data_IF_199521951866
#
_entry.id   IF_199521951866
#
_cell.length_a   1.000
_cell.length_b   1.000
_cell.length_c   1.000
_cell.angle_alpha   90.00
_cell.angle_beta   90.00
_cell.angle_gamma   90.00
#
_symmetry.space_group_name_H-M   'P 1'
#
loop_
_entity.id
_entity.type
_entity.pdbx_description
1 polymer ?
#
# COMPACT_ATOMS: atom_id res chain seq x y z
N UNK A 1 -42.29 -10.52 72.29
CA UNK A 1 -41.83 -11.73 72.14
C UNK A 1 -40.87 -11.47 70.92
N UNK A 2 -39.72 -11.74 71.20
CA UNK A 2 -38.35 -11.99 69.97
C UNK A 2 -38.04 -13.48 69.64
N UNK A 3 -37.98 -13.81 68.83
CA UNK A 3 -37.06 -14.08 67.79
C UNK A 3 -37.08 -14.87 66.44
N UNK A 4 -36.58 -15.05 65.30
CA UNK A 4 -35.58 -14.24 64.89
C UNK A 4 -35.12 -14.22 63.35
N UNK A 5 -34.34 -13.42 62.63
CA UNK A 5 -33.10 -13.07 61.67
C UNK A 5 -33.31 -14.35 60.57
N UNK A 6 -32.77 -13.65 59.47
CA UNK A 6 -31.57 -12.65 59.45
C UNK A 6 -31.82 -11.28 58.26
N UNK A 7 -31.61 -10.64 58.40
CA UNK A 7 -30.50 -9.82 57.37
C UNK A 7 -30.64 -9.70 55.58
N UNK A 8 -30.67 -8.98 54.93
CA UNK A 8 -29.69 -7.58 54.98
C UNK A 8 -30.18 -6.97 54.30
N UNK A 9 -30.79 -5.62 53.91
CA UNK A 9 -30.36 -4.84 52.90
C UNK A 9 -29.31 -3.56 52.85
N UNK A 10 -28.62 -3.39 51.56
CA UNK A 10 -28.29 -2.25 51.42
C UNK A 10 -28.12 -1.64 49.65
N UNK A 11 -28.97 -0.87 49.22
CA UNK A 11 -28.57 0.26 48.19
C UNK A 11 -27.04 0.85 47.94
N UNK A 12 -26.74 0.61 46.87
CA UNK A 12 -25.40 1.31 46.91
C UNK A 12 -24.84 0.84 45.18
N UNK A 13 -24.68 2.02 44.41
CA UNK A 13 -24.44 2.29 43.30
C UNK A 13 -22.56 1.98 42.86
N UNK A 14 -22.67 1.32 41.56
CA UNK A 14 -21.26 1.12 41.33
C UNK A 14 -21.02 1.14 39.90
N UNK A 15 -20.77 1.87 39.08
CA UNK A 15 -19.90 1.39 37.92
C UNK A 15 -19.46 0.11 38.26
N UNK A 16 -19.35 -1.04 37.45
CA UNK A 16 -17.92 -2.33 37.99
C UNK A 16 -17.78 -2.07 35.77
N UNK A 17 -17.14 -1.58 35.99
CA UNK A 17 -15.91 -1.17 34.61
C UNK A 17 -15.64 -2.40 34.27
N UNK A 18 -16.39 -2.60 32.45
CA UNK A 18 -15.60 -3.88 31.83
C UNK A 18 -14.41 -3.96 31.91
N UNK A 19 -13.96 -5.26 32.49
CA UNK A 19 -12.43 -5.65 32.94
C UNK A 19 -11.83 -6.27 31.33
N UNK A 20 -11.79 -5.24 30.38
CA UNK A 20 -10.51 -5.74 29.56
C UNK A 20 -9.43 -5.74 30.67
N UNK A 21 -9.00 -6.58 30.92
CA UNK A 21 -7.46 -6.59 31.62
C UNK A 21 -7.04 -7.71 29.76
N UNK A 22 -5.85 -7.32 29.42
CA UNK A 22 -5.21 -6.23 29.88
C UNK A 22 -3.89 -7.35 30.20
N UNK A 23 -3.34 -8.26 29.35
CA UNK A 23 -1.61 -9.13 30.48
C UNK A 23 -1.28 -10.01 28.71
N UNK A 24 -0.76 -9.52 27.96
CA UNK A 24 0.71 -10.21 27.62
C UNK A 24 0.97 -11.93 27.09
N UNK A 25 0.51 -12.00 25.98
CA UNK A 25 1.44 -12.43 24.92
C UNK A 25 1.21 -12.26 24.02
N UNK A 26 2.43 -11.20 23.70
CA UNK A 26 3.09 -11.36 21.80
C UNK A 26 3.38 -12.58 21.58
N UNK A 27 2.41 -13.09 21.04
CA UNK A 27 2.39 -13.69 19.70
C UNK A 27 1.56 -12.85 18.70
N UNK A 28 2.37 -12.45 18.34
CA UNK A 28 2.10 -11.42 16.69
C UNK A 28 1.36 -12.19 16.00
N UNK A 29 -0.04 -12.07 15.55
CA UNK A 29 -0.53 -12.63 14.74
C UNK A 29 -0.06 -12.72 13.21
N UNK A 30 0.09 -14.28 12.53
CA UNK A 30 0.47 -14.24 11.42
C UNK A 30 -0.23 -13.17 10.30
N UNK A 31 0.19 -13.27 9.49
CA UNK A 31 -0.02 -12.43 8.56
C UNK A 31 -1.40 -13.63 7.70
N UNK A 32 -0.87 -14.20 7.44
CA UNK A 32 -2.46 -15.59 7.78
C UNK A 32 -3.24 -15.45 8.60
N UNK A 33 -3.34 -15.78 9.90
CA UNK A 33 -4.03 -15.14 10.92
C UNK A 33 -4.79 -14.00 11.25
N UNK A 34 -4.11 -12.79 10.41
CA UNK A 34 -4.50 -11.38 10.34
C UNK A 34 -5.45 -11.40 8.74
N UNK A 35 -5.28 -11.97 8.19
CA UNK A 35 -6.07 -12.17 6.65
C UNK A 35 -7.03 -12.91 7.15
N UNK A 36 -7.73 -13.88 7.67
CA UNK A 36 -8.59 -14.66 8.33
C UNK A 36 -8.95 -13.88 9.40
N UNK A 37 -8.89 -13.44 10.09
CA UNK A 37 -9.36 -12.28 10.26
C UNK A 37 -10.43 -10.99 10.26
N UNK A 38 -9.30 -10.73 8.99
CA UNK A 38 -10.20 -9.45 8.73
C UNK A 38 -10.85 -10.46 7.22
N UNK A 39 -10.78 -11.17 6.99
CA UNK A 39 -11.99 -12.08 6.07
C UNK A 39 -13.21 -12.36 7.01
N UNK A 40 -13.28 -13.00 8.16
CA UNK A 40 -14.30 -12.86 9.16
C UNK A 40 -15.08 -11.72 9.84
N UNK A 41 -14.34 -10.66 9.33
CA UNK A 41 -14.96 -9.39 9.49
C UNK A 41 -15.88 -8.66 8.90
N UNK A 42 -15.23 -8.96 7.73
CA UNK A 42 -15.88 -8.61 6.02
C UNK A 42 -17.24 -9.15 6.31
N UNK A 43 -17.25 -10.39 5.86
CA UNK A 43 -18.17 -11.52 6.03
C UNK A 43 -19.71 -11.22 7.33
N UNK A 44 -19.06 -11.06 8.48
CA UNK A 44 -19.94 -10.51 9.19
C UNK A 44 -20.46 -9.50 8.82
N UNK A 45 -20.23 -8.20 8.42
CA UNK A 45 -20.37 -6.97 7.69
C UNK A 45 -21.51 -6.87 7.14
N UNK A 46 -20.96 -8.21 5.72
CA UNK A 46 -22.04 -8.56 4.50
C UNK A 46 -23.13 -8.93 4.97
N UNK A 47 -22.95 -9.83 5.98
CA UNK A 47 -24.39 -10.55 6.37
C UNK A 47 -25.21 -9.82 7.22
N UNK A 48 -24.51 -8.85 8.17
CA UNK A 48 -25.27 -7.71 8.80
C UNK A 48 -25.85 -6.86 7.60
N UNK A 49 -24.98 -6.16 6.46
CA UNK A 49 -25.73 -5.61 5.63
C UNK A 49 -27.33 -6.40 4.99
N UNK A 50 -27.11 -7.68 4.30
CA UNK A 50 -27.86 -8.29 3.84
C UNK A 50 -28.79 -8.56 4.45
N UNK A 51 -28.66 -8.87 5.96
CA UNK A 51 -30.37 -9.27 6.46
C UNK A 51 -30.98 -7.81 6.69
N UNK A 52 -30.72 -6.65 6.28
CA UNK A 52 -31.05 -5.22 6.59
C UNK A 52 -31.82 -5.16 5.41
N UNK A 53 -31.49 -5.91 4.11
CA UNK A 53 -32.28 -6.25 2.77
C UNK A 53 -33.52 -7.27 2.36
N UNK A 54 -33.38 -7.80 3.49
CA UNK A 54 -34.44 -9.15 3.47
C UNK A 54 -35.49 -8.97 3.41
N UNK A 55 -36.56 -9.37 2.22
CA UNK A 55 -38.03 -8.89 2.19
C UNK A 55 -37.84 -7.50 1.42
N UNK A 56 -36.96 -6.75 1.05
CA UNK A 56 -37.20 -5.98 0.07
C UNK A 56 -36.86 -6.55 -1.64
N UNK A 57 -37.29 -5.80 -2.68
CA UNK A 57 -37.10 -6.37 -3.81
C UNK A 57 -35.84 -5.97 -4.53
N UNK A 58 -36.02 -7.08 -5.26
CA UNK A 58 -34.79 -7.98 -5.68
C UNK A 58 -33.36 -6.93 -6.40
N UNK A 59 -34.41 -6.06 -7.40
CA UNK A 59 -33.69 -4.95 -7.71
C UNK A 59 -33.34 -4.04 -7.01
N UNK A 60 -33.48 -3.61 -5.70
CA UNK A 60 -33.10 -2.88 -4.85
C UNK A 60 -31.95 -3.55 -3.64
N UNK A 61 -31.99 -5.10 -4.01
CA UNK A 61 -30.73 -5.56 -3.40
C UNK A 61 -29.44 -5.70 -4.15
N UNK A 62 -29.72 -6.39 -5.62
CA UNK A 62 -28.94 -6.18 -6.58
C UNK A 62 -28.48 -4.65 -7.07
N UNK A 63 -29.05 -3.56 -6.90
CA UNK A 63 -28.77 -2.00 -6.81
C UNK A 63 -28.11 -1.50 -5.69
N UNK A 64 -28.28 -2.58 -4.15
CA UNK A 64 -27.64 -2.30 -3.48
C UNK A 64 -26.30 -2.83 -3.04
N UNK A 65 -25.83 -3.82 -3.94
CA UNK A 65 -24.67 -4.51 -3.70
C UNK A 65 -23.97 -4.01 -4.87
N UNK A 66 -24.30 -3.45 -5.75
CA UNK A 66 -23.58 -2.53 -6.68
C UNK A 66 -23.03 -1.46 -5.99
N UNK A 67 -24.04 -0.66 -5.44
CA UNK A 67 -24.09 0.56 -4.93
C UNK A 67 -23.43 0.72 -3.71
N UNK A 68 -23.76 -0.85 -2.58
CA UNK A 68 -22.76 -0.50 -1.92
C UNK A 68 -21.88 -1.15 -1.47
N UNK A 69 -21.04 -1.90 -2.33
CA UNK A 69 -19.86 -2.86 -3.03
C UNK A 69 -19.00 -2.52 -1.75
N UNK A 70 -19.08 -4.02 -0.98
CA UNK A 70 -19.14 -3.72 0.51
C UNK A 70 -18.40 -3.17 1.36
N UNK A 71 -17.82 -1.33 1.03
CA UNK A 71 -16.68 -0.80 1.48
C UNK A 71 -16.61 -0.78 2.87
N UNK A 72 -15.35 -1.45 3.47
CA UNK A 72 -15.15 -1.78 4.88
C UNK A 72 -14.08 -0.65 4.71
N UNK A 73 -14.02 0.73 5.05
CA UNK A 73 -13.13 1.32 5.46
C UNK A 73 -12.89 0.98 6.93
N UNK A 74 -12.32 0.36 6.98
CA UNK A 74 -11.56 -0.38 8.33
C UNK A 74 -10.38 0.34 9.10
N UNK A 75 -9.98 1.14 8.45
CA UNK A 75 -8.82 2.07 9.08
C UNK A 75 -9.27 3.66 8.22
N UNK A 76 -9.18 4.44 9.11
CA UNK A 76 -8.63 5.58 9.14
C UNK A 76 -7.30 6.36 9.75
N UNK A 77 -6.42 6.37 8.70
CA UNK A 77 -4.84 6.53 9.37
C UNK A 77 -4.94 8.05 9.24
N UNK A 78 -4.45 8.93 9.82
CA UNK A 78 -3.97 10.49 9.20
C UNK A 78 -2.40 10.61 9.23
N UNK A 79 -2.28 11.04 7.75
CA UNK A 79 -0.80 10.92 7.68
C UNK A 79 -0.31 12.63 7.30
N UNK A 80 -0.14 12.78 8.88
CA UNK A 80 0.86 14.06 9.49
C UNK A 80 1.88 14.49 8.78
N UNK A 81 3.10 13.02 9.16
CA UNK A 81 3.99 13.44 7.95
C UNK A 81 4.46 12.08 7.48
N UNK A 82 5.84 11.96 6.84
CA UNK A 82 5.99 10.72 6.21
C UNK A 82 6.26 9.83 7.10
N UNK A 83 6.56 10.03 8.08
CA UNK A 83 7.46 9.13 8.97
C UNK A 83 5.66 7.96 9.70
N UNK A 84 4.48 8.70 9.27
CA UNK A 84 3.16 8.15 9.47
C UNK A 84 2.69 7.46 8.59
N UNK A 85 3.19 7.62 7.26
CA UNK A 85 2.91 6.60 5.68
C UNK A 85 2.72 4.95 6.27
N UNK A 86 2.65 4.20 5.94
CA UNK A 86 2.88 3.17 5.43
C UNK A 86 4.09 2.12 5.15
N UNK A 87 5.16 1.99 5.53
CA UNK A 87 6.17 1.58 4.75
C UNK A 87 6.54 0.07 4.30
N UNK A 88 7.43 0.17 3.77
CA UNK A 88 7.46 -1.49 3.15
C UNK A 88 9.06 -1.02 2.29
N UNK A 89 9.98 -1.85 3.19
CA UNK A 89 11.29 -2.14 3.06
C UNK A 89 11.59 -2.79 1.89
N UNK A 90 12.36 -3.13 0.82
CA UNK A 90 12.79 -3.94 -0.14
C UNK A 90 14.41 -3.89 -0.76
N UNK A 91 15.32 -5.02 -0.47
CA UNK A 91 16.65 -4.59 -0.69
C UNK A 91 16.41 -4.63 -2.09
N UNK A 92 17.30 -3.92 -2.48
CA UNK A 92 17.63 -3.70 -4.75
C UNK A 92 18.11 -5.20 -4.48
N UNK A 93 18.77 -5.83 -4.29
CA UNK A 93 19.07 -7.28 -4.31
C UNK A 93 18.41 -8.63 -3.81
N UNK A 94 17.20 -8.35 -3.38
CA UNK A 94 16.43 -9.21 -2.50
C UNK A 94 16.09 -10.33 -3.76
N UNK A 95 15.67 -11.11 -2.96
CA UNK A 95 15.46 -12.85 -3.82
C UNK A 95 14.24 -12.32 -4.52
N UNK A 96 13.75 -13.66 -4.87
CA UNK A 96 11.88 -13.89 -5.40
C UNK A 96 10.78 -13.72 -4.44
N UNK A 97 11.61 -14.63 -3.21
CA UNK A 97 10.54 -14.81 -1.92
C UNK A 97 10.37 -13.59 -1.27
N UNK A 98 11.61 -12.73 -0.95
CA UNK A 98 11.45 -10.96 -0.17
C UNK A 98 10.56 -10.36 -1.40
N UNK A 99 10.76 -10.22 -2.29
CA UNK A 99 10.09 -9.83 -3.32
C UNK A 99 8.48 -9.87 -3.26
N UNK A 100 7.89 -10.94 -3.79
CA UNK A 100 6.89 -11.71 -3.02
C UNK A 100 6.13 -11.41 -1.91
N UNK A 101 6.99 -11.35 -0.91
CA UNK A 101 6.91 -11.62 0.38
C UNK A 101 6.30 -9.60 0.63
N UNK A 102 6.60 -8.78 0.34
CA UNK A 102 6.58 -7.09 -0.32
C UNK A 102 5.47 -7.01 -0.49
N UNK A 103 4.64 -7.84 -1.78
CA UNK A 103 3.82 -7.42 -2.68
C UNK A 103 2.52 -7.89 -1.61
N UNK A 104 2.80 -9.23 -0.81
CA UNK A 104 1.77 -9.63 -0.12
C UNK A 104 1.16 -8.63 0.86
N UNK A 105 2.47 -8.75 1.26
CA UNK A 105 2.64 -7.30 2.89
C UNK A 105 1.93 -5.80 2.08
N UNK A 106 1.91 -5.58 1.36
CA UNK A 106 1.24 -4.40 0.32
C UNK A 106 -0.30 -4.69 -0.26
N UNK A 107 -0.73 -5.92 -0.14
CA UNK A 107 -1.71 -6.17 -0.77
C UNK A 107 -2.92 -6.56 0.21
N UNK A 108 -2.14 -7.34 1.95
CA UNK A 108 -2.93 -6.93 2.72
C UNK A 108 -3.22 -5.55 3.49
N UNK A 109 -2.15 -4.54 3.45
CA UNK A 109 -2.14 -3.40 3.51
C UNK A 109 -3.64 -2.87 2.96
N UNK A 110 -3.64 -2.79 1.72
CA UNK A 110 -4.53 -2.57 0.82
C UNK A 110 -6.28 -2.79 1.08
N UNK A 111 -6.15 -3.85 1.39
CA UNK A 111 -7.32 -5.25 1.65
C UNK A 111 -7.67 -4.48 3.43
N UNK A 112 -7.03 -3.91 4.21
CA UNK A 112 -7.43 -3.03 5.88
C UNK A 112 -7.64 -1.68 5.08
N UNK A 113 -7.79 -1.20 4.19
CA UNK A 113 -7.84 0.14 3.54
C UNK A 113 -9.30 0.11 3.18
N UNK A 114 -9.34 -0.56 2.22
CA UNK A 114 -11.04 -1.33 1.64
C UNK A 114 -10.66 -2.51 0.55
N UNK A 115 -12.30 -2.99 0.50
CA UNK A 115 -12.05 -4.06 0.17
C UNK A 115 -13.89 -4.72 -0.24
N UNK A 116 -14.45 -5.18 -1.69
CA UNK A 116 -15.12 -5.48 -2.16
C UNK A 116 -15.30 -7.28 -1.37
N UNK A 117 -17.04 -7.16 -1.43
CA UNK A 117 -17.04 -9.00 -1.34
C UNK A 117 -17.80 -9.16 -2.49
N UNK A 118 -17.44 -10.18 -3.46
CA UNK A 118 -17.80 -10.57 -4.77
C UNK A 118 -18.42 -12.08 -4.71
N UNK A 119 -19.40 -12.22 -4.43
CA UNK A 119 -19.75 -14.05 -4.60
C UNK A 119 -19.66 -15.15 -3.93
N UNK A 120 -18.26 -14.44 -2.85
CA UNK A 120 -17.34 -15.85 -2.24
C UNK A 120 -15.72 -15.38 -2.06
N UNK A 121 -15.61 -14.56 -2.97
CA UNK A 121 -14.56 -13.61 -2.55
C UNK A 121 -14.01 -12.20 -1.99
N UNK A 122 -13.07 -11.81 -1.56
CA UNK A 122 -13.10 -10.48 -0.72
C UNK A 122 -11.91 -10.25 -1.69
N UNK A 123 -11.99 -9.29 -2.89
CA UNK A 123 -11.39 -8.47 -3.56
C UNK A 123 -10.56 -6.97 -2.43
N UNK A 124 -9.32 -7.07 -2.74
CA UNK A 124 -8.64 -5.50 -2.40
C UNK A 124 -8.66 -4.70 -3.47
N UNK A 125 -9.16 -3.78 -2.81
CA UNK A 125 -9.67 -2.49 -3.86
C UNK A 125 -8.97 -0.83 -2.97
N UNK A 126 -8.85 0.13 -3.88
CA UNK A 126 -8.51 0.94 -3.79
C UNK A 126 -9.55 2.36 -2.74
N UNK A 127 -9.68 2.57 -1.83
CA UNK A 127 -9.96 3.40 -1.00
C UNK A 127 -10.90 4.28 -1.89
N UNK A 128 -11.75 4.24 -2.69
CA UNK A 128 -12.88 5.59 -3.03
C UNK A 128 -13.43 6.19 -2.58
N UNK A 129 -12.65 7.73 -1.79
CA UNK A 129 -13.14 8.66 -1.26
C UNK A 129 -12.15 10.30 -1.30
N UNK A 130 -12.54 10.88 -1.08
CA UNK A 130 -12.10 12.37 -1.04
C UNK A 130 -10.35 12.51 -0.39
N UNK A 131 -10.59 11.69 0.75
CA UNK A 131 -9.26 11.76 1.22
C UNK A 131 -8.17 10.63 0.35
N UNK A 132 -7.44 11.14 -0.04
CA UNK A 132 -6.25 10.30 -0.48
C UNK A 132 -5.36 9.94 0.45
N UNK A 133 -5.14 8.72 0.52
CA UNK A 133 -4.04 8.14 1.07
C UNK A 133 -2.74 7.26 0.08
N UNK A 134 -1.71 7.32 1.24
CA UNK A 134 -0.28 6.92 0.28
C UNK A 134 0.22 6.28 1.41
N UNK A 135 0.99 5.44 0.25
CA UNK A 135 2.39 4.46 1.23
C UNK A 135 3.66 4.17 0.65
N UNK A 136 4.71 3.86 1.23
CA UNK A 136 5.92 4.04 0.98
C UNK A 136 6.62 2.56 0.59
N UNK A 137 7.43 2.83 -0.58
CA UNK A 137 8.31 1.66 -0.71
C UNK A 137 10.06 2.33 -0.55
N UNK A 138 10.58 1.89 0.66
CA UNK A 138 12.14 2.55 0.23
C UNK A 138 13.10 1.16 -0.12
N UNK A 139 13.42 1.35 -1.14
CA UNK A 139 14.61 0.78 -1.50
C UNK A 139 15.79 0.50 -0.63
N UNK A 140 16.32 -0.55 -0.25
CA UNK A 140 17.56 -0.41 0.71
C UNK A 140 18.75 -1.26 0.00
N UNK A 141 20.18 -0.53 -0.27
CA UNK A 141 21.23 -1.36 -0.47
C UNK A 141 21.58 -1.55 1.28
N UNK A 142 22.53 -2.75 0.87
CA UNK A 142 23.82 -3.08 2.22
C UNK A 142 24.96 -2.05 1.99
N UNK A 143 25.21 -1.33 2.87
CA UNK A 143 26.72 -0.84 2.83
C UNK A 143 27.79 -1.58 2.96
N UNK A 144 28.91 -0.92 2.63
CA UNK A 144 30.29 -1.85 2.56
C UNK A 144 30.59 -2.22 4.06
N UNK A 145 29.80 -1.42 4.85
CA UNK A 145 30.22 -2.16 6.46
C UNK A 145 28.77 -3.17 6.70
N UNK A 146 27.83 -3.78 5.90
CA UNK A 146 27.02 -4.76 5.97
C UNK A 146 26.04 -4.03 6.83
N UNK A 147 25.36 -2.89 7.21
CA UNK A 147 24.40 -1.97 7.28
C UNK A 147 23.45 -2.03 6.34
N UNK A 148 22.40 -1.66 6.52
CA UNK A 148 21.40 -1.88 5.08
C UNK A 148 20.61 -0.01 5.51
N UNK A 149 20.69 0.41 4.49
CA UNK A 149 20.53 1.84 3.87
C UNK A 149 19.36 2.47 3.23
N UNK A 150 18.00 2.74 3.30
CA UNK A 150 17.77 3.54 2.20
C UNK A 150 18.31 4.64 1.47
N UNK A 151 18.06 4.21 0.35
CA UNK A 151 18.57 5.06 -0.85
C UNK A 151 17.48 5.91 -1.93
N UNK A 152 16.56 4.91 -1.75
CA UNK A 152 15.07 5.85 -3.09
C UNK A 152 14.01 5.28 -2.15
N UNK A 153 13.16 6.20 -2.47
CA UNK A 153 11.71 6.43 -1.29
C UNK A 153 10.65 6.79 -2.77
N UNK A 154 9.99 5.96 -2.86
CA UNK A 154 8.28 5.74 -3.66
C UNK A 154 7.06 5.99 -3.15
N UNK A 155 6.53 6.78 -3.42
CA UNK A 155 5.03 6.43 -3.01
C UNK A 155 4.07 6.09 -4.02
N UNK A 156 3.02 5.43 -3.50
CA UNK A 156 2.05 5.04 -3.88
C UNK A 156 1.01 5.03 -3.32
N UNK A 157 -0.48 5.45 -4.53
CA UNK A 157 -1.61 6.28 -3.76
C UNK A 157 -2.16 4.54 -3.33
N UNK A 158 -3.11 4.70 -1.88
CA UNK A 158 -3.60 3.76 -1.97
C UNK A 158 -4.91 4.00 -2.57
N UNK A 159 -5.64 4.90 -3.39
CA UNK A 159 -6.63 4.55 -3.77
C UNK A 159 -7.03 4.69 -5.02
N UNK A 160 -5.55 4.32 -5.63
CA UNK A 160 -5.63 4.11 -7.25
C UNK A 160 -4.67 2.51 -7.49
N UNK A 161 -3.03 2.82 -6.26
CA UNK A 161 -2.48 1.94 -6.64
C UNK A 161 -0.96 2.10 -7.64
N UNK A 162 -1.15 3.92 -8.04
CA UNK A 162 -0.33 4.39 -9.10
C UNK A 162 0.72 4.86 -7.88
N UNK A 163 1.96 4.60 -8.51
CA UNK A 163 3.25 5.11 -8.62
C UNK A 163 3.47 6.40 -8.83
N UNK A 164 3.71 7.33 -8.48
CA UNK A 164 3.47 8.81 -9.09
C UNK A 164 4.53 9.73 -8.56
N UNK A 165 5.21 9.68 -7.09
CA UNK A 165 6.14 10.53 -6.35
C UNK A 165 7.56 9.50 -6.17
N UNK A 166 8.51 10.27 -6.46
CA UNK A 166 9.48 8.88 -5.81
C UNK A 166 10.81 10.28 -5.52
N UNK A 167 11.73 9.99 -4.41
CA UNK A 167 13.16 10.37 -3.86
C UNK A 167 14.36 9.71 -4.18
N UNK A 168 15.41 9.85 -3.85
CA UNK A 168 16.45 9.59 -3.68
C UNK A 168 16.62 10.28 -1.88
N UNK A 169 17.13 8.80 -1.03
CA UNK A 169 16.58 8.90 0.35
C UNK A 169 18.16 9.90 0.80
N UNK A 170 17.88 10.72 1.39
CA UNK A 170 18.74 11.61 2.33
C UNK A 170 20.14 11.08 2.94
N UNK A 171 21.14 11.97 2.61
CA UNK A 171 22.03 11.32 3.13
C UNK A 171 22.16 11.03 4.94
N UNK A 172 21.66 12.41 5.92
CA UNK A 172 21.49 12.34 6.93
C UNK A 172 20.02 11.23 7.32
N UNK A 173 20.49 9.79 8.27
CA UNK A 173 18.91 9.48 8.41
C UNK A 173 17.78 10.60 9.43
N UNK A 174 18.18 11.65 10.18
CA UNK A 174 17.34 12.29 10.51
C UNK A 174 16.83 13.30 9.32
N UNK A 175 16.96 13.19 8.37
CA UNK A 175 16.67 14.21 7.64
C UNK A 175 15.68 12.53 6.52
N UNK A 176 15.50 11.67 6.54
CA UNK A 176 14.85 10.36 5.69
C UNK A 176 13.57 10.45 5.74
N UNK A 177 12.98 11.14 6.67
CA UNK A 177 11.34 11.32 6.66
C UNK A 177 10.90 12.74 7.07
N UNK A 178 12.25 13.99 6.74
CA UNK A 178 11.70 15.51 6.37
C UNK A 178 10.65 15.53 4.67
N UNK A 179 9.87 16.71 4.43
CA UNK A 179 9.33 16.47 3.40
C UNK A 179 10.36 17.86 2.54
N UNK A 180 9.70 17.41 0.87
CA UNK A 180 10.68 17.81 0.11
C UNK A 180 11.16 16.53 -0.80
N UNK A 181 12.31 17.32 -1.77
CA UNK A 181 13.35 16.68 -2.67
C UNK A 181 12.34 15.47 -3.71
N UNK A 182 10.86 15.40 -3.52
CA UNK A 182 9.84 14.55 -4.65
C UNK A 182 10.15 15.02 -5.93
N UNK A 183 10.26 14.19 -6.68
CA UNK A 183 10.20 14.16 -8.13
C UNK A 183 8.99 13.78 -8.30
N UNK A 184 7.85 14.05 -9.16
CA UNK A 184 6.59 13.66 -9.80
C UNK A 184 6.77 13.49 -11.18
N UNK A 185 6.22 11.80 -11.34
CA UNK A 185 6.37 11.82 -12.65
C UNK A 185 5.26 12.45 -13.63
N UNK A 186 5.91 12.95 -15.05
CA UNK A 186 5.90 13.71 -15.97
C UNK A 186 4.05 13.65 -15.82
N UNK A 187 3.19 14.46 -16.56
CA UNK A 187 1.91 14.33 -16.80
C UNK A 187 0.66 13.71 -15.60
N UNK A 188 1.23 13.34 -14.27
CA UNK A 188 0.62 13.30 -13.64
C UNK A 188 -0.02 14.29 -12.86
N UNK A 189 -1.52 13.98 -13.29
CA UNK A 189 -3.00 15.13 -12.71
C UNK A 189 -3.22 15.31 -10.85
N UNK A 190 -2.35 14.00 -10.25
CA UNK A 190 -3.03 13.99 -8.64
C UNK A 190 -2.54 15.21 -8.27
N UNK A 191 -2.83 15.80 -7.44
CA UNK A 191 -3.23 17.47 -6.71
C UNK A 191 -2.15 16.19 -5.07
N UNK A 192 -1.20 16.72 -4.84
CA UNK A 192 -0.41 16.40 -3.75
C UNK A 192 -0.44 17.31 -2.41
N UNK A 193 -0.27 16.43 -1.45
CA UNK A 193 -0.57 17.13 -0.10
C UNK A 193 0.82 18.33 0.29
N UNK A 194 1.12 18.97 0.04
CA UNK A 194 2.23 19.94 -0.21
C UNK A 194 2.88 20.01 1.58
N UNK A 195 1.60 19.92 2.62
CA UNK A 195 2.27 19.75 4.02
C UNK A 195 2.92 18.27 4.26
N UNK A 196 2.47 16.91 3.24
CA UNK A 196 3.02 15.63 3.39
C UNK A 196 4.24 15.74 2.61
N UNK A 197 4.13 16.19 1.71
CA UNK A 197 5.36 15.68 0.93
C UNK A 197 6.33 17.15 0.22
N UNK A 198 6.09 18.22 0.86
CA UNK A 198 7.04 19.72 0.37
C UNK A 198 6.21 20.12 -1.41
N UNK A 199 7.14 21.25 -1.28
CA UNK A 199 7.30 21.70 -3.18
C UNK A 199 7.82 20.17 -3.69
N UNK A 200 6.55 19.61 -5.09
CA UNK A 200 7.53 18.66 -5.91
C UNK A 200 8.28 19.67 -6.99
N UNK A 201 8.89 18.73 -7.57
CA UNK A 201 9.57 19.12 -8.70
C UNK A 201 9.01 18.05 -9.95
N UNK A 202 9.12 18.74 -11.20
CA UNK A 202 8.48 17.95 -11.83
C UNK A 202 9.61 16.85 -13.05
N UNK A 203 9.56 15.87 -13.22
CA UNK A 203 10.52 14.96 -13.62
C UNK A 203 9.93 15.25 -14.90
N UNK A 204 10.04 16.25 -16.09
CA UNK A 204 9.94 16.25 -17.74
C UNK A 204 10.37 14.96 -18.23
N UNK A 205 9.53 14.54 -19.02
CA UNK A 205 10.28 13.07 -20.07
C UNK A 205 10.10 11.67 -19.23
N UNK A 206 9.39 11.74 -18.22
CA UNK A 206 9.26 10.72 -17.17
C UNK A 206 8.16 10.03 -16.88
N UNK A 207 6.65 9.82 -18.36
CA UNK A 207 5.19 9.91 -18.26
C UNK A 207 4.84 8.95 -17.13
N UNK A 208 3.74 9.18 -16.93
CA UNK A 208 3.33 8.28 -15.76
C UNK A 208 2.72 7.15 -16.97
N UNK A 209 2.16 7.75 -17.86
CA UNK A 209 1.44 6.67 -19.17
C UNK A 209 2.28 5.92 -20.04
N UNK A 210 1.77 4.49 -20.39
CA UNK A 210 2.47 3.38 -21.29
C UNK A 210 1.96 4.69 -22.54
N UNK A 211 1.47 5.24 -23.03
CA UNK A 211 1.14 5.76 -24.09
C UNK A 211 1.82 5.98 -25.30
N UNK A 212 2.72 6.64 -24.88
CA UNK A 212 4.08 7.62 -24.97
C UNK A 212 5.65 6.13 -25.27
N UNK A 213 5.12 4.88 -25.28
CA UNK A 213 6.51 3.48 -25.15
C UNK A 213 5.81 2.80 -25.71
N UNK A 214 6.93 2.62 -26.58
CA UNK A 214 7.33 1.29 -27.45
C UNK A 214 7.19 0.17 -26.44
N UNK A 215 8.65 -0.35 -25.98
CA UNK A 215 9.33 -1.36 -25.15
C UNK A 215 9.56 -0.55 -23.82
N UNK A 216 9.06 -2.19 -22.70
CA UNK A 216 9.09 -1.92 -21.70
C UNK A 216 10.05 -3.07 -20.96
N UNK A 217 11.33 -2.92 -20.71
CA UNK A 217 11.79 -4.57 -20.10
C UNK A 217 12.26 -4.43 -19.07
N UNK A 218 12.02 -5.42 -18.77
CA UNK A 218 11.97 -5.78 -17.00
C UNK A 218 13.30 -6.78 -16.75
N UNK A 219 13.87 -6.50 -15.97
CA UNK A 219 15.21 -6.93 -15.69
C UNK A 219 15.60 -7.84 -14.22
N UNK A 220 16.15 -8.67 -14.40
CA UNK A 220 17.05 -9.48 -13.29
C UNK A 220 17.22 -7.97 -12.32
N UNK A 221 18.04 -7.11 -12.58
CA UNK A 221 18.41 -6.00 -11.33
C UNK A 221 17.36 -5.43 -11.87
N UNK A 222 16.04 -5.09 -11.88
CA UNK A 222 15.08 -3.86 -12.24
C UNK A 222 15.58 -3.04 -11.10
N UNK A 223 15.53 -3.48 -9.29
CA UNK A 223 15.43 -2.18 -8.39
C UNK A 223 16.95 -1.74 -8.34
N UNK A 224 18.56 -2.16 -8.69
CA UNK A 224 19.68 -1.74 -8.77
C UNK A 224 19.70 -0.79 -9.50
N UNK A 225 19.28 -1.02 -11.29
CA UNK A 225 19.23 0.07 -11.90
C UNK A 225 18.38 1.09 -11.78
N UNK A 226 17.31 1.09 -10.87
CA UNK A 226 16.15 2.06 -10.33
C UNK A 226 17.22 3.42 -9.77
N UNK A 227 17.80 2.53 -8.31
CA UNK A 227 18.57 3.16 -7.92
C UNK A 227 19.78 3.54 -8.42
N UNK A 228 21.00 3.01 -9.10
CA UNK A 228 21.70 4.20 -9.96
C UNK A 228 21.52 5.22 -10.27
N UNK A 229 20.03 5.44 -11.44
CA UNK A 229 19.35 6.25 -12.14
C UNK A 229 18.92 7.20 -11.19
N UNK A 230 18.42 7.03 -10.16
CA UNK A 230 18.28 8.27 -8.52
C UNK A 230 19.19 8.43 -8.04
N UNK A 231 20.60 8.02 -7.71
CA UNK A 231 21.85 8.55 -7.78
C UNK A 231 22.23 9.64 -8.02
N UNK A 232 21.89 8.93 -9.72
CA UNK A 232 22.86 10.26 -10.84
C UNK A 232 21.52 11.82 -10.73
N UNK A 233 20.87 11.77 -10.69
CA UNK A 233 19.78 12.71 -10.68
C UNK A 233 19.92 14.01 -10.19
N UNK A 234 20.77 14.95 -11.46
CA UNK A 234 21.21 16.43 -11.12
C UNK A 234 19.56 16.72 -11.01
N UNK A 235 19.64 18.41 -9.99
CA UNK A 235 18.58 19.27 -10.19
C UNK A 235 18.12 19.76 -11.52
N UNK A 236 18.76 19.22 -12.13
CA UNK A 236 18.74 19.89 -13.78
C UNK A 236 17.91 19.07 -14.36
N UNK A 237 16.36 20.28 -14.77
CA UNK A 237 15.85 19.60 -15.92
C UNK A 237 15.62 19.11 -17.08
N UNK A 238 16.13 17.94 -17.54
CA UNK A 238 15.59 17.71 -18.87
C UNK A 238 14.34 17.54 -19.78
N UNK A 239 14.74 19.01 -20.66
CA UNK A 239 13.17 19.82 -21.44
C UNK A 239 12.29 18.23 -22.16
N UNK A 240 13.24 17.09 -22.51
CA UNK A 240 12.27 15.88 -23.18
C UNK A 240 12.71 14.67 -22.41
N UNK A 241 11.69 13.95 -23.08
CA UNK A 241 11.66 12.69 -22.62
C UNK A 241 13.36 11.89 -23.27
N UNK A 242 14.31 11.12 -21.36
CA UNK A 242 15.33 10.62 -22.24
C UNK A 242 14.96 8.84 -21.80
N UNK A 243 15.02 8.43 -22.65
CA UNK A 243 15.10 6.81 -22.50
C UNK A 243 16.05 6.34 -21.31
N UNK A 244 17.45 7.45 -20.76
CA UNK A 244 17.93 6.61 -19.46
C UNK A 244 17.02 6.80 -18.21
N UNK A 245 15.49 7.52 -18.40
CA UNK A 245 14.89 7.84 -17.45
C UNK A 245 13.88 6.40 -17.10
N UNK A 246 12.90 6.08 -18.36
CA UNK A 246 12.83 4.50 -18.27
C UNK A 246 12.38 3.56 -17.14
N UNK A 247 13.93 3.55 -16.43
CA UNK A 247 14.02 2.64 -15.36
C UNK A 247 13.30 3.18 -14.28
N UNK A 248 13.16 4.33 -13.55
CA UNK A 248 12.91 5.59 -13.02
C UNK A 248 11.19 5.49 -12.74
N UNK A 249 10.70 5.42 -13.77
CA UNK A 249 9.17 5.10 -14.22
C UNK A 249 8.32 3.72 -14.52
N UNK A 250 8.73 2.92 -15.39
CA UNK A 250 8.02 2.34 -15.78
C UNK A 250 8.24 1.01 -14.76
N UNK A 251 9.77 0.39 -14.46
CA UNK A 251 9.88 -0.35 -13.59
C UNK A 251 9.34 -0.63 -12.39
N UNK A 252 9.14 0.70 -11.71
CA UNK A 252 7.98 0.16 -10.20
C UNK A 252 7.05 0.57 -10.69
N UNK A 253 6.42 0.84 -12.26
CA UNK A 253 4.93 0.99 -12.31
C UNK A 253 4.35 -0.93 -12.51
N UNK A 254 5.37 -1.33 -13.53
CA UNK A 254 5.07 -2.91 -13.99
C UNK A 254 5.77 -4.03 -12.77
N UNK A 255 6.67 -3.87 -12.13
CA UNK A 255 7.28 -4.36 -11.10
C UNK A 255 6.80 -4.51 -9.91
N UNK A 256 5.80 -3.25 -9.66
CA UNK A 256 5.23 -3.39 -8.04
C UNK A 256 3.74 -3.18 -8.20
N UNK A 257 3.25 -2.13 -9.24
CA UNK A 257 1.61 -1.85 -9.45
C UNK A 257 1.07 -2.41 -9.83
N UNK A 258 2.04 -2.83 -11.27
CA UNK A 258 1.00 -4.43 -12.08
C UNK A 258 1.16 -5.80 -11.47
N UNK A 259 2.30 -6.53 -10.84
CA UNK A 259 2.54 -7.75 -10.51
C UNK A 259 1.22 -7.52 -9.14
N UNK A 260 1.20 -6.50 -8.24
CA UNK A 260 0.03 -6.55 -6.85
C UNK A 260 -1.28 -6.68 -7.85
N UNK A 261 -1.58 -5.64 -8.78
CA UNK A 261 -2.90 -5.98 -9.18
C UNK A 261 -3.39 -7.29 -9.91
N UNK A 262 -2.31 -7.70 -10.32
CA UNK A 262 -2.43 -8.53 -11.61
C UNK A 262 -1.55 -10.08 -11.81
N UNK A 263 -2.16 -11.05 -11.10
CA UNK A 263 -1.26 -12.45 -10.39
C UNK A 263 -0.36 -12.79 -11.78
N UNK A 264 -1.34 -13.05 -13.22
CA UNK A 264 -0.13 -13.23 -14.26
C UNK A 264 1.03 -12.26 -14.36
N UNK A 265 0.77 -11.01 -13.81
CA UNK A 265 2.19 -9.94 -14.42
C UNK A 265 3.05 -10.26 -13.22
N UNK A 266 2.81 -10.94 -11.77
CA UNK A 266 3.58 -11.38 -10.75
C UNK A 266 4.02 -12.82 -11.07
N UNK A 267 3.54 -13.79 -11.97
CA UNK A 267 3.84 -14.45 -12.61
C UNK A 267 5.13 -14.34 -13.43
N UNK A 268 4.65 -13.53 -14.72
CA UNK A 268 5.75 -13.47 -15.33
C UNK A 268 7.14 -12.65 -14.72
N UNK A 269 6.64 -11.76 -14.04
CA UNK A 269 8.33 -11.26 -13.34
C UNK A 269 8.84 -12.03 -12.81
N UNK A 270 8.41 -12.91 -11.85
CA UNK A 270 9.06 -14.08 -11.33
C UNK A 270 9.73 -15.06 -11.92
N UNK A 271 9.08 -15.53 -12.73
CA UNK A 271 9.62 -16.67 -13.90
C UNK A 271 10.66 -15.83 -14.37
N UNK A 272 10.89 -15.07 -14.89
CA UNK A 272 12.23 -13.48 -15.46
C UNK A 272 12.83 -13.79 -14.78
N UNK A 273 12.96 -13.30 -13.59
CA UNK A 273 13.83 -12.85 -12.62
C UNK A 273 14.36 -14.26 -12.37
N UNK A 274 14.32 -15.18 -12.65
CA UNK A 274 14.98 -16.45 -12.72
C UNK A 274 15.88 -16.87 -13.95
N UNK A 275 15.78 -16.10 -15.16
CA UNK A 275 16.27 -16.28 -16.35
C UNK A 275 17.20 -14.63 -16.57
N UNK A 276 18.34 -14.80 -17.40
CA UNK A 276 19.10 -13.70 -17.55
C UNK A 276 18.53 -13.81 -18.77
N UNK A 277 17.64 -12.37 -19.27
CA UNK A 277 17.56 -12.05 -20.73
C UNK A 277 16.72 -10.94 -20.54
N UNK A 278 17.17 -9.59 -21.40
CA UNK A 278 16.47 -8.94 -22.05
C UNK A 278 14.85 -8.77 -22.63
N UNK A 279 14.01 -8.04 -22.13
CA UNK A 279 12.61 -8.57 -23.15
C UNK A 279 12.50 -6.92 -23.61
N UNK A 280 11.76 -6.94 -24.67
CA UNK A 280 11.12 -5.80 -24.83
C UNK A 280 9.19 -6.09 -25.19
N UNK A 281 8.67 -5.34 -23.85
CA UNK A 281 7.80 -5.57 -24.40
C UNK A 281 6.57 -3.89 -25.20
N UNK A 282 7.09 -4.67 -26.52
CA UNK A 282 6.08 -3.91 -27.34
C UNK A 282 4.49 -4.10 -27.05
N UNK A 283 4.22 -2.63 -26.73
CA UNK A 283 2.87 -2.27 -27.12
C UNK A 283 2.19 -2.38 -28.35
N UNK A 284 1.21 -3.33 -28.53
CA UNK A 284 1.00 -3.75 -30.10
C UNK A 284 0.27 -2.35 -30.79
#
# INVERSE_FOLDING_TARGET
MVVGRAAGGATGGGKKKDKFAGGGASSSLTREEREDMLDALIEKEVQKRMNKFKGKRRDKFELSVEDAGLRLKIAKEEQTSLSTLPRFELDIDCDILEYINLLKDRMFHHRTRGSYYFGGGVVATPPMGDDETFNMIEFMETTQRGSKRSVMQCIFCDNDLYYQLFRATPEKDEDRYTKGNFYRLGGAKRVFPESLFGELKDLEGAPESYHDVEQIAVYANVFRKMVEKVKKLKKETAKKFDPDRLPLVQLPIVAVCESERFPAVLRFTTERASTKLELICTTP
#
